data_IF_523026111392
#
_entry.id   IF_523026111392
#
_cell.length_a   1.000
_cell.length_b   1.000
_cell.length_c   1.000
_cell.angle_alpha   90.00
_cell.angle_beta   90.00
_cell.angle_gamma   90.00
#
_symmetry.space_group_name_H-M   'P 1'
#
loop_
_entity.id
_entity.type
_entity.pdbx_description
1 polymer ?
#
# COMPACT_ATOMS: atom_id res chain seq x y z
N UNK A 1 26.39 -21.32 18.25
CA UNK A 1 25.68 -20.89 19.21
C UNK A 1 24.84 -19.93 18.35
N UNK A 2 23.74 -19.88 17.45
CA UNK A 2 22.70 -18.79 17.20
C UNK A 2 22.31 -18.00 17.88
N UNK A 3 22.52 -16.64 17.91
CA UNK A 3 21.88 -16.33 19.32
C UNK A 3 20.93 -16.37 18.94
N UNK A 4 20.14 -15.46 20.01
CA UNK A 4 18.31 -15.90 20.29
C UNK A 4 17.76 -14.69 19.66
N UNK A 5 18.69 -13.67 19.41
CA UNK A 5 18.19 -12.48 18.45
C UNK A 5 17.95 -12.85 17.06
N UNK A 6 18.79 -13.73 16.41
CA UNK A 6 18.58 -14.48 15.58
C UNK A 6 17.20 -14.86 15.26
N UNK A 7 17.16 -15.95 15.78
CA UNK A 7 15.41 -16.85 16.49
C UNK A 7 14.30 -16.31 16.51
N UNK A 8 14.69 -14.45 16.95
CA UNK A 8 13.46 -14.26 17.01
C UNK A 8 13.06 -13.21 15.82
N UNK A 9 13.99 -12.70 14.89
CA UNK A 9 14.02 -11.90 13.90
C UNK A 9 13.36 -12.92 12.81
N UNK A 10 13.30 -14.71 12.58
CA UNK A 10 13.03 -15.59 11.90
C UNK A 10 11.64 -15.75 11.88
N UNK A 11 11.03 -15.57 13.36
CA UNK A 11 9.49 -15.60 14.19
C UNK A 11 8.89 -14.76 13.68
N UNK A 12 9.42 -13.31 13.57
CA UNK A 12 8.68 -12.02 12.97
C UNK A 12 8.48 -11.93 11.23
N UNK A 13 9.21 -12.96 10.71
CA UNK A 13 8.63 -13.09 8.97
C UNK A 13 7.20 -13.69 8.93
N UNK A 14 6.37 -14.36 10.11
CA UNK A 14 5.25 -14.94 9.45
C UNK A 14 4.27 -13.78 9.43
N UNK A 15 3.86 -13.75 8.09
CA UNK A 15 2.50 -12.94 7.17
C UNK A 15 1.37 -13.15 8.33
N UNK A 16 1.39 -11.61 9.38
CA UNK A 16 0.14 -11.31 9.31
C UNK A 16 -0.70 -10.98 8.05
N UNK A 17 -0.85 -11.81 7.29
CA UNK A 17 -2.00 -11.53 6.04
C UNK A 17 -3.20 -10.83 6.51
N UNK A 18 -3.52 -9.69 6.41
CA UNK A 18 -4.66 -8.52 6.12
C UNK A 18 -5.38 -8.70 4.57
N UNK A 19 -6.58 -8.64 4.40
CA UNK A 19 -7.20 -8.23 3.43
C UNK A 19 -7.29 -7.15 2.94
N UNK A 20 -6.68 -6.31 1.81
CA UNK A 20 -6.56 -5.34 1.31
C UNK A 20 -7.66 -4.42 0.31
N UNK A 21 -8.59 -5.41 -0.31
CA UNK A 21 -9.89 -5.27 -0.97
C UNK A 21 -10.60 -6.73 -0.67
N UNK A 22 -11.95 -6.38 -0.50
CA UNK A 22 -13.01 -7.10 -0.52
C UNK A 22 -13.41 -7.02 -2.13
N UNK A 23 -13.89 -8.30 -2.77
CA UNK A 23 -14.41 -8.29 -4.03
C UNK A 23 -15.29 -8.81 -4.32
N UNK A 24 -16.56 -8.24 -5.00
CA UNK A 24 -18.09 -8.88 -4.89
C UNK A 24 -18.43 -9.66 -5.81
N UNK A 25 -18.97 -10.68 -5.67
CA UNK A 25 -20.15 -10.96 -6.98
C UNK A 25 -21.64 -9.95 -6.34
N UNK A 26 -22.47 -9.98 -7.48
CA UNK A 26 -23.83 -9.30 -6.88
C UNK A 26 -24.67 -9.81 -7.07
N UNK A 27 -24.99 -10.68 -8.01
CA UNK A 27 -26.26 -11.69 -8.24
C UNK A 27 -26.36 -12.55 -6.82
N UNK A 28 -27.61 -12.47 -6.27
CA UNK A 28 -27.92 -13.49 -4.68
C UNK A 28 -26.42 -13.70 -4.08
N UNK A 29 -25.37 -12.57 -4.22
CA UNK A 29 -24.17 -12.33 -2.87
C UNK A 29 -24.11 -10.76 -2.54
N UNK A 30 -24.39 -9.53 -3.31
CA UNK A 30 -24.87 -8.32 -2.86
C UNK A 30 -26.04 -7.86 -2.74
N UNK A 31 -27.23 -8.79 -3.60
CA UNK A 31 -28.53 -8.49 -3.57
C UNK A 31 -28.67 -9.92 -3.87
N UNK A 32 -30.33 -9.95 -3.38
CA UNK A 32 -31.22 -11.02 -3.68
C UNK A 32 -31.63 -11.06 -5.07
N UNK A 33 -31.46 -12.12 -5.80
CA UNK A 33 -32.23 -12.52 -6.98
C UNK A 33 -30.99 -12.03 -8.34
N UNK A 34 -31.21 -12.15 -9.43
CA UNK A 34 -30.59 -12.25 -10.49
C UNK A 34 -31.29 -11.07 -11.48
N UNK A 35 -30.01 -9.91 -11.20
CA UNK A 35 -30.65 -8.67 -12.05
C UNK A 35 -31.39 -8.55 -13.41
N UNK A 36 -30.93 -9.81 -14.56
CA UNK A 36 -31.22 -9.87 -15.78
C UNK A 36 -32.20 -10.47 -15.88
N UNK A 37 -32.85 -11.35 -15.14
CA UNK A 37 -33.54 -12.24 -14.90
C UNK A 37 -34.94 -12.21 -14.01
N UNK A 38 -34.92 -11.13 -13.17
CA UNK A 38 -36.11 -11.14 -12.01
C UNK A 38 -36.29 -9.22 -12.21
N UNK A 39 -37.75 -9.09 -11.98
CA UNK A 39 -38.12 -7.83 -12.12
C UNK A 39 -37.69 -6.98 -11.20
N UNK A 40 -36.99 -7.14 -9.80
CA UNK A 40 -36.78 -6.44 -8.90
C UNK A 40 -35.71 -7.09 -7.82
N UNK A 41 -34.67 -6.77 -7.62
CA UNK A 41 -33.46 -7.39 -6.82
C UNK A 41 -33.67 -6.24 -5.86
N UNK A 42 -32.95 -6.79 -4.37
CA UNK A 42 -33.31 -6.38 -2.99
C UNK A 42 -31.88 -6.86 -2.33
N UNK A 43 -31.19 -5.71 -2.04
CA UNK A 43 -30.21 -5.29 -1.28
C UNK A 43 -30.25 -6.48 0.08
N UNK A 44 -29.18 -7.74 0.45
CA UNK A 44 -29.13 -8.34 1.69
C UNK A 44 -29.19 -7.43 2.49
N UNK A 45 -29.56 -8.35 3.61
CA UNK A 45 -29.41 -7.23 5.52
C UNK A 45 -28.26 -7.34 5.75
N UNK A 46 -28.36 -6.02 6.28
CA UNK A 46 -27.09 -5.57 6.69
C UNK A 46 -25.94 -5.12 5.94
N UNK A 47 -26.15 -5.64 4.37
CA UNK A 47 -24.86 -5.21 3.82
C UNK A 47 -24.60 -3.64 3.29
N UNK A 48 -25.13 -2.60 3.28
CA UNK A 48 -25.00 -1.29 3.95
C UNK A 48 -23.89 -1.00 4.52
N UNK A 49 -24.12 -1.51 5.97
CA UNK A 49 -23.48 -1.23 7.46
C UNK A 49 -21.79 -2.24 6.98
N UNK A 50 -21.79 -3.11 6.20
CA UNK A 50 -20.79 -4.21 6.16
C UNK A 50 -19.97 -3.14 5.37
N UNK A 51 -20.21 -2.76 3.86
CA UNK A 51 -19.67 -1.61 3.05
C UNK A 51 -19.21 -0.57 3.82
N UNK A 52 -20.13 -0.06 4.46
CA UNK A 52 -19.40 1.01 5.44
C UNK A 52 -18.43 0.70 6.20
N UNK A 53 -18.57 -0.38 7.00
CA UNK A 53 -17.31 -0.95 8.33
C UNK A 53 -15.77 -1.24 7.33
N UNK A 54 -16.32 -1.96 6.14
CA UNK A 54 -15.26 -2.40 5.71
C UNK A 54 -14.35 -0.79 4.74
N UNK A 55 -15.25 0.16 4.18
CA UNK A 55 -14.33 1.42 4.02
C UNK A 55 -14.33 1.95 5.11
N UNK A 56 -14.63 1.80 6.09
CA UNK A 56 -13.78 2.74 7.55
C UNK A 56 -12.81 2.04 7.84
N UNK A 57 -12.59 0.83 7.70
CA UNK A 57 -11.39 0.06 8.18
C UNK A 57 -10.21 0.30 6.86
N UNK A 58 -10.18 0.72 5.88
CA UNK A 58 -9.79 0.95 5.04
C UNK A 58 -9.26 -0.33 4.08
N UNK A 59 -10.22 -1.19 4.24
CA UNK A 59 -10.26 -2.16 3.05
C UNK A 59 -10.64 -1.50 1.90
N UNK A 60 -10.29 -1.77 0.75
CA UNK A 60 -11.12 -1.70 -0.52
C UNK A 60 -11.94 -2.44 -0.97
N UNK A 61 -13.05 -1.96 -2.00
CA UNK A 61 -13.94 -2.91 -2.35
C UNK A 61 -14.00 -2.60 -4.16
N UNK A 62 -14.47 -3.56 -4.29
CA UNK A 62 -14.55 -3.74 -5.76
C UNK A 62 -15.46 -5.10 -6.26
N UNK A 63 -16.03 -5.18 -7.44
CA UNK A 63 -16.76 -5.82 -8.10
C UNK A 63 -16.37 -6.84 -8.96
N UNK A 64 -16.56 -8.08 -9.37
CA UNK A 64 -15.89 -9.28 -9.86
C UNK A 64 -17.40 -9.99 -10.61
N UNK A 65 -18.60 -9.66 -12.06
CA UNK A 65 -19.76 -10.14 -12.23
C UNK A 65 -19.83 -10.32 -13.24
N UNK A 66 -20.33 -11.33 -13.64
CA UNK A 66 -21.15 -11.62 -14.92
C UNK A 66 -22.22 -11.01 -15.18
N UNK A 67 -22.62 -10.15 -16.01
CA UNK A 67 -23.81 -8.61 -16.18
C UNK A 67 -23.36 -7.94 -16.91
N UNK A 68 -24.56 -7.21 -17.48
CA UNK A 68 -24.26 -6.12 -18.43
C UNK A 68 -23.92 -5.17 -17.33
N UNK A 69 -23.33 -4.10 -18.36
CA UNK A 69 -21.97 -2.94 -17.20
C UNK A 69 -23.18 -1.76 -16.73
N UNK A 70 -24.01 -1.58 -18.06
CA UNK A 70 -24.47 -0.33 -17.93
C UNK A 70 -26.20 -0.66 -17.26
N UNK A 71 -26.72 -1.42 -17.07
CA UNK A 71 -27.72 -2.21 -16.17
C UNK A 71 -26.99 -2.02 -14.80
N UNK A 72 -26.24 -2.86 -14.26
CA UNK A 72 -25.81 -3.00 -13.16
C UNK A 72 -25.12 -1.88 -12.24
N UNK A 73 -24.61 -0.75 -13.18
CA UNK A 73 -24.42 0.51 -12.73
C UNK A 73 -25.60 1.31 -12.19
N UNK A 74 -26.56 1.24 -13.13
CA UNK A 74 -27.40 1.97 -12.71
C UNK A 74 -27.97 1.44 -11.75
N UNK A 75 -28.05 0.07 -11.63
CA UNK A 75 -28.74 -0.29 -10.24
C UNK A 75 -27.85 -0.34 -8.70
N UNK A 76 -26.36 0.24 -8.72
CA UNK A 76 -25.61 0.16 -8.15
C UNK A 76 -26.08 1.74 -7.83
N UNK A 77 -26.17 2.55 -8.45
CA UNK A 77 -26.36 4.37 -8.41
C UNK A 77 -27.37 4.34 -7.45
N UNK A 78 -28.68 3.76 -8.00
CA UNK A 78 -30.16 3.76 -7.32
C UNK A 78 -29.85 2.74 -5.88
N UNK A 79 -29.25 2.23 -5.33
CA UNK A 79 -28.90 1.36 -3.98
C UNK A 79 -27.94 2.45 -3.29
N UNK A 80 -27.07 3.77 -4.23
CA UNK A 80 -26.06 4.60 -3.77
C UNK A 80 -24.62 3.81 -3.50
N UNK A 81 -24.10 2.78 -4.01
CA UNK A 81 -23.11 1.87 -3.54
C UNK A 81 -21.85 2.49 -4.73
N UNK A 82 -22.53 2.66 -6.01
CA UNK A 82 -21.23 3.17 -6.70
C UNK A 82 -19.62 3.52 -6.42
N UNK A 83 -19.90 4.96 -5.66
CA UNK A 83 -18.98 5.27 -4.79
C UNK A 83 -17.88 3.84 -3.77
N UNK A 84 -18.42 2.83 -3.86
CA UNK A 84 -17.52 2.41 -2.98
C UNK A 84 -16.96 1.40 -3.39
N UNK A 85 -17.13 0.71 -5.13
CA UNK A 85 -16.42 0.19 -5.77
C UNK A 85 -15.63 0.49 -6.78
N UNK A 86 -14.14 0.02 -6.25
CA UNK A 86 -12.89 0.46 -7.27
C UNK A 86 -12.67 -0.37 -8.61
N UNK A 87 -12.57 0.32 -9.80
CA UNK A 87 -12.18 -0.84 -11.13
C UNK A 87 -12.88 -2.10 -11.16
N UNK A 88 -14.27 -1.72 -10.63
CA UNK A 88 -15.18 -2.91 -11.11
C UNK A 88 -15.35 -4.15 -12.41
N UNK A 89 -15.02 -5.17 -12.28
CA UNK A 89 -15.18 -5.80 -13.58
C UNK A 89 -16.50 -6.36 -13.73
N UNK A 90 -17.48 -5.47 -14.34
CA UNK A 90 -18.51 -6.38 -14.84
C UNK A 90 -18.30 -6.77 -16.29
N UNK A 91 -19.01 -8.12 -16.60
CA UNK A 91 -18.82 -8.28 -17.89
C UNK A 91 -18.89 -9.76 -17.79
N UNK A 92 -18.87 -10.34 -18.88
CA UNK A 92 -18.42 -12.18 -19.03
C UNK A 92 -17.13 -12.89 -18.88
N UNK A 93 -16.11 -12.57 -18.56
CA UNK A 93 -14.55 -13.15 -18.36
C UNK A 93 -15.10 -14.02 -16.71
N UNK A 94 -14.10 -14.83 -16.92
CA UNK A 94 -13.85 -15.85 -15.69
C UNK A 94 -13.43 -14.67 -13.96
N UNK A 95 -13.94 -15.02 -13.40
CA UNK A 95 -13.86 -14.30 -11.86
C UNK A 95 -12.42 -14.65 -11.61
N UNK A 96 -11.93 -15.60 -11.81
CA UNK A 96 -10.26 -15.51 -11.82
C UNK A 96 -9.27 -14.49 -12.80
N UNK A 97 -9.90 -14.24 -14.18
CA UNK A 97 -9.61 -12.83 -14.87
C UNK A 97 -9.93 -11.63 -14.55
N UNK A 98 -10.72 -11.54 -14.05
CA UNK A 98 -11.39 -10.37 -13.63
C UNK A 98 -10.71 -9.61 -11.85
N UNK A 99 -10.52 -10.91 -11.30
CA UNK A 99 -9.50 -10.97 -10.18
C UNK A 99 -8.18 -10.35 -9.98
N UNK A 100 -7.34 -10.97 -11.29
CA UNK A 100 -6.20 -10.59 -11.59
C UNK A 100 -6.31 -9.04 -12.18
N UNK A 101 -7.34 -8.78 -12.88
CA UNK A 101 -7.48 -7.42 -13.44
C UNK A 101 -7.25 -6.27 -12.05
N UNK A 102 -8.31 -6.41 -11.23
CA UNK A 102 -8.53 -5.52 -10.24
C UNK A 102 -7.02 -5.62 -9.43
N UNK A 103 -6.65 -6.77 -9.03
CA UNK A 103 -5.50 -6.70 -8.31
C UNK A 103 -4.35 -5.85 -8.94
N UNK A 104 -3.86 -5.91 -10.05
CA UNK A 104 -3.66 -4.98 -11.01
C UNK A 104 -3.85 -3.74 -10.93
N UNK A 105 -4.60 -3.34 -10.69
CA UNK A 105 -5.27 -1.90 -10.82
C UNK A 105 -5.11 -1.33 -9.74
N UNK A 106 -5.54 -2.30 -8.45
CA UNK A 106 -4.54 -1.47 -7.37
C UNK A 106 -3.88 -1.76 -6.53
N UNK A 107 -2.82 -2.00 -7.29
CA UNK A 107 -1.43 -2.66 -7.60
C UNK A 107 -1.07 -3.34 -6.10
N UNK A 108 -2.09 -4.11 -5.61
CA UNK A 108 -2.28 -5.16 -4.89
C UNK A 108 -1.70 -7.02 -5.35
N UNK A 109 -1.06 -7.38 -3.67
CA UNK A 109 -1.07 -8.85 -4.07
C UNK A 109 -2.39 -9.73 -4.41
N UNK A 110 -2.78 -10.91 -4.79
CA UNK A 110 -3.49 -11.55 -4.82
C UNK A 110 -3.95 -12.11 -3.43
N UNK A 111 -2.60 -12.59 -2.61
CA UNK A 111 -2.55 -12.73 -0.99
C UNK A 111 -3.30 -11.50 -0.29
N UNK A 112 -3.86 -10.79 -0.71
CA UNK A 112 -4.25 -9.44 -0.27
C UNK A 112 -6.20 -9.02 -0.65
N UNK A 113 -6.16 -10.19 -1.57
CA UNK A 113 -7.99 -10.00 -2.18
C UNK A 113 -9.00 -11.44 -1.27
N UNK A 114 -10.30 -10.61 -0.59
CA UNK A 114 -11.02 -11.55 -0.38
C UNK A 114 -12.20 -11.82 -1.73
N UNK A 115 -12.12 -12.22 -2.55
CA UNK A 115 -13.32 -12.88 -3.36
C UNK A 115 -14.68 -13.66 -2.63
N UNK A 116 -16.27 -12.93 -2.58
CA UNK A 116 -17.24 -13.29 -2.00
C UNK A 116 -18.33 -13.45 -3.72
N UNK A 117 -18.58 -14.64 -3.49
CA UNK A 117 -19.51 -14.96 -4.51
C UNK A 117 -20.51 -16.44 -3.74
N UNK A 118 -21.65 -16.25 -4.30
CA UNK A 118 -22.98 -17.43 -3.84
C UNK A 118 -22.44 -18.87 -4.88
N UNK A 119 -22.23 -18.60 -5.71
CA UNK A 119 -21.24 -19.68 -6.70
C UNK A 119 -20.37 -20.78 -6.24
N UNK A 120 -20.66 -22.17 -5.49
CA UNK A 120 -19.56 -22.61 -5.27
C UNK A 120 -18.47 -23.16 -6.79
N UNK A 121 -18.92 -23.04 -7.49
CA UNK A 121 -18.34 -23.30 -9.05
C UNK A 121 -17.59 -22.55 -9.29
N UNK A 122 -17.22 -21.14 -9.03
CA UNK A 122 -17.13 -19.83 -9.00
C UNK A 122 -16.02 -19.73 -7.99
N UNK A 123 -16.17 -20.29 -6.94
CA UNK A 123 -15.18 -19.95 -5.75
C UNK A 123 -14.11 -20.76 -6.03
N UNK A 124 -14.53 -22.52 -6.34
CA UNK A 124 -13.52 -23.47 -7.06
C UNK A 124 -12.80 -23.39 -8.14
N UNK A 125 -13.11 -22.72 -8.94
CA UNK A 125 -12.43 -22.30 -10.27
C UNK A 125 -11.46 -21.38 -9.72
N UNK A 126 -11.69 -20.11 -9.22
CA UNK A 126 -11.04 -19.31 -8.34
C UNK A 126 -9.50 -19.62 -7.49
N UNK A 127 -10.79 -20.59 -6.65
CA UNK A 127 -9.17 -21.21 -5.63
C UNK A 127 -8.09 -21.88 -6.53
N UNK A 128 -8.98 -22.59 -7.55
CA UNK A 128 -7.88 -23.39 -8.64
C UNK A 128 -6.47 -22.62 -9.12
N UNK A 129 -7.31 -21.56 -9.56
CA UNK A 129 -6.57 -20.40 -10.65
C UNK A 129 -5.60 -19.55 -10.28
N UNK A 130 -6.36 -18.52 -8.83
CA UNK A 130 -5.65 -17.93 -7.81
C UNK A 130 -5.45 -18.39 -6.58
N UNK A 131 -4.75 -19.50 -5.94
CA UNK A 131 -4.33 -19.96 -4.45
C UNK A 131 -4.41 -19.29 -3.44
N UNK A 132 -4.07 -17.96 -3.66
CA UNK A 132 -3.46 -17.21 -2.75
C UNK A 132 -4.94 -16.12 -2.23
N UNK A 133 -5.74 -16.47 -3.04
CA UNK A 133 -7.57 -15.27 -2.78
C UNK A 133 -8.50 -16.15 -1.64
N UNK A 134 -8.22 -15.57 -0.79
CA UNK A 134 -9.49 -15.73 0.11
C UNK A 134 -10.66 -15.89 -0.19
N UNK A 135 -11.26 -16.87 -0.73
CA UNK A 135 -12.84 -17.28 -1.02
C UNK A 135 -13.40 -17.42 -0.01
N UNK A 136 -14.84 -16.87 -0.11
CA UNK A 136 -15.92 -16.61 0.63
C UNK A 136 -17.59 -17.00 0.02
N UNK A 137 -18.34 -17.98 0.51
CA UNK A 137 -19.22 -18.08 0.56
C UNK A 137 -20.17 -16.92 0.87
N UNK A 138 -21.01 -16.55 0.04
CA UNK A 138 -22.05 -15.18 0.45
C UNK A 138 -22.92 -15.55 1.17
N UNK A 139 -23.09 -17.00 2.09
CA UNK A 139 -23.98 -17.48 3.02
C UNK A 139 -22.97 -17.07 4.41
N UNK A 140 -21.57 -17.02 4.19
CA UNK A 140 -20.56 -16.73 5.59
C UNK A 140 -20.81 -15.11 5.35
N UNK A 141 -20.91 -14.24 4.76
CA UNK A 141 -21.00 -12.61 4.59
C UNK A 141 -21.39 -11.97 6.25
N UNK A 142 -22.35 -12.61 7.05
CA UNK A 142 -22.55 -12.24 8.62
C UNK A 142 -21.66 -12.21 9.44
N UNK A 143 -20.22 -13.10 9.09
CA UNK A 143 -19.50 -13.50 9.57
C UNK A 143 -17.91 -12.53 9.52
N UNK A 144 -18.35 -11.88 8.03
CA UNK A 144 -16.59 -10.73 7.50
C UNK A 144 -16.42 -10.01 8.71
N UNK A 145 -16.96 -9.49 9.43
CA UNK A 145 -16.35 -8.51 10.23
C UNK A 145 -15.75 -8.45 11.54
N UNK A 146 -15.98 -10.47 11.76
CA UNK A 146 -15.82 -10.91 12.94
C UNK A 146 -14.07 -11.55 12.30
N UNK A 147 -13.73 -11.97 11.38
CA UNK A 147 -12.49 -12.23 10.94
C UNK A 147 -11.71 -11.28 11.17
N UNK A 148 -10.29 -12.16 11.30
CA UNK A 148 -9.25 -11.43 12.42
C UNK A 148 -8.64 -10.84 11.49
N UNK A 149 -8.23 -11.01 10.30
CA UNK A 149 -7.67 -10.94 8.66
C UNK A 149 -8.34 -9.52 8.38
N UNK A 150 -9.86 -9.47 8.44
CA UNK A 150 -10.53 -7.63 8.05
C UNK A 150 -10.42 -7.02 9.22
N UNK A 151 -9.70 -7.68 10.37
CA UNK A 151 -9.93 -6.56 11.46
C UNK A 151 -8.58 -5.62 11.55
N UNK A 152 -7.82 -4.82 11.47
CA UNK A 152 -6.67 -4.10 10.98
C UNK A 152 -6.77 -3.56 12.66
N UNK A 153 -5.22 -3.59 13.57
CA UNK A 153 -5.47 -2.99 14.92
C UNK A 153 -5.49 -1.47 14.84
N UNK A 154 -4.78 -1.28 13.62
CA UNK A 154 -5.99 0.59 14.48
C UNK A 154 -6.75 1.02 12.92
N UNK A 155 -7.64 1.72 12.85
CA UNK A 155 -7.88 2.91 12.18
C UNK A 155 -7.39 4.13 12.00
N UNK A 156 -6.33 4.27 11.09
CA UNK A 156 -5.86 5.92 10.63
C UNK A 156 -6.72 6.38 10.51
N UNK A 157 -6.71 7.64 10.30
CA UNK A 157 -7.34 8.73 9.44
C UNK A 157 -7.34 8.51 7.84
N UNK A 158 -5.89 7.66 7.63
CA UNK A 158 -5.19 7.19 6.31
C UNK A 158 -6.27 6.18 5.91
N UNK A 159 -6.38 5.31 6.82
CA UNK A 159 -7.36 4.43 6.47
C UNK A 159 -8.68 4.38 6.19
N UNK A 160 -9.43 5.78 6.88
CA UNK A 160 -10.63 6.12 6.92
C UNK A 160 -11.21 6.92 5.02
N UNK A 161 -9.66 7.20 4.31
CA UNK A 161 -9.87 8.14 3.16
C UNK A 161 -9.67 7.60 2.27
N UNK A 162 -9.01 6.29 2.80
CA UNK A 162 -8.36 5.60 1.34
C UNK A 162 -8.70 5.04 0.24
N UNK A 163 -10.29 4.73 0.43
CA UNK A 163 -10.88 4.99 -0.80
C UNK A 163 -10.75 5.94 -2.13
N UNK A 164 -11.13 7.26 -1.21
CA UNK A 164 -10.91 8.82 -1.52
C UNK A 164 -9.37 9.13 -2.66
N UNK A 165 -8.30 8.57 -1.36
CA UNK A 165 -7.14 8.34 -2.54
C UNK A 165 -6.62 7.77 -3.24
N UNK A 166 -7.74 6.33 -3.29
CA UNK A 166 -7.65 5.63 -4.64
C UNK A 166 -8.10 6.37 -5.94
N UNK A 167 -9.42 6.88 -5.62
CA UNK A 167 -10.31 7.82 -6.71
C UNK A 167 -9.19 8.92 -7.21
N UNK A 168 -8.44 9.32 -6.04
CA UNK A 168 -7.94 11.23 -6.81
C UNK A 168 -6.54 9.87 -7.78
N UNK A 169 -6.40 8.80 -6.91
CA UNK A 169 -5.36 8.35 -8.06
C UNK A 169 -5.70 8.00 -9.48
N UNK A 170 -6.77 7.30 -9.65
CA UNK A 170 -7.63 7.21 -11.37
C UNK A 170 -7.71 8.92 -11.91
N UNK A 171 -8.32 9.39 -11.07
CA UNK A 171 -7.95 10.82 -11.92
C UNK A 171 -6.69 11.09 -12.26
N UNK A 172 -5.79 11.08 -11.66
CA UNK A 172 -4.79 11.69 -11.83
C UNK A 172 -3.60 10.49 -13.38
N UNK A 173 -3.97 9.12 -12.70
CA UNK A 173 -3.70 7.77 -14.22
C UNK A 173 -4.71 8.79 -15.21
N UNK A 174 -5.77 8.69 -15.59
CA UNK A 174 -6.59 9.57 -16.30
C UNK A 174 -5.85 10.87 -17.38
N UNK A 175 -5.48 11.76 -16.17
CA UNK A 175 -4.98 12.86 -16.55
C UNK A 175 -3.24 13.00 -17.40
N UNK A 176 -2.93 11.97 -16.84
CA UNK A 176 -1.40 11.41 -17.47
C UNK A 176 -1.75 11.12 -18.76
N UNK A 177 -2.41 9.83 -18.65
CA UNK A 177 -3.02 9.60 -20.28
C UNK A 177 -3.13 10.48 -21.12
N UNK A 178 -4.07 11.31 -20.50
CA UNK A 178 -4.91 12.72 -22.20
C UNK A 178 -3.28 13.77 -22.13
N UNK A 179 -2.04 13.82 -20.94
CA UNK A 179 -1.44 14.56 -21.09
C UNK A 179 -0.60 14.45 -22.36
N UNK A 180 -0.64 15.89 -22.78
CA UNK A 180 0.59 16.12 -24.47
C UNK A 180 1.79 16.47 -23.67
N UNK A 181 2.81 16.02 -23.56
CA UNK A 181 4.09 16.37 -23.07
C UNK A 181 4.78 15.29 -22.33
N UNK A 182 5.92 15.43 -21.61
CA UNK A 182 6.93 14.22 -21.07
C UNK A 182 6.76 14.14 -20.01
N UNK A 183 6.78 13.20 -19.25
CA UNK A 183 6.66 12.93 -18.09
C UNK A 183 6.69 14.30 -16.82
N UNK A 184 7.85 14.51 -17.07
CA UNK A 184 8.80 16.16 -16.23
C UNK A 184 7.10 17.05 -16.35
N UNK A 185 6.77 17.45 -17.37
CA UNK A 185 6.13 18.31 -17.70
C UNK A 185 4.94 18.21 -17.24
N UNK A 186 4.37 16.65 -16.90
CA UNK A 186 2.81 16.18 -16.30
C UNK A 186 2.97 16.53 -14.92
N UNK A 187 4.09 15.87 -14.79
CA UNK A 187 4.19 15.88 -12.92
C UNK A 187 4.67 17.58 -12.23
N UNK A 188 4.92 18.71 -13.27
CA UNK A 188 5.10 19.89 -13.11
C UNK A 188 3.62 20.64 -12.84
N UNK A 189 2.56 20.22 -14.14
CA UNK A 189 1.22 20.09 -13.71
C UNK A 189 0.70 19.80 -12.41
N UNK A 190 1.42 18.84 -11.81
CA UNK A 190 0.29 18.23 -9.95
C UNK A 190 0.42 19.52 -9.02
N UNK A 191 1.51 20.08 -9.02
CA UNK A 191 2.01 20.93 -8.06
C UNK A 191 2.16 20.15 -6.59
N UNK A 192 2.46 19.51 -6.82
CA UNK A 192 3.49 18.34 -5.52
C UNK A 192 4.13 19.19 -4.39
N UNK A 193 3.55 18.93 -3.16
CA UNK A 193 4.15 19.21 -1.81
C UNK A 193 4.22 18.20 -1.29
N UNK A 194 6.16 18.26 -1.29
CA UNK A 194 6.35 16.83 -0.19
C UNK A 194 6.94 17.44 1.16
N UNK A 195 6.77 16.32 2.20
CA UNK A 195 6.76 17.12 3.24
C UNK A 195 7.55 15.70 4.40
N UNK A 196 9.11 15.90 4.81
CA UNK A 196 9.70 14.97 5.45
C UNK A 196 9.48 15.63 6.91
N UNK A 197 9.11 14.96 7.58
CA UNK A 197 9.58 15.29 9.32
C UNK A 197 9.65 14.14 10.11
N UNK A 198 10.09 14.38 11.02
CA UNK A 198 10.57 13.75 12.47
C UNK A 198 8.99 13.25 13.04
N UNK A 199 9.21 11.57 13.00
CA UNK A 199 8.23 10.86 13.13
C UNK A 199 7.50 11.59 14.89
N UNK A 200 6.29 12.08 14.87
CA UNK A 200 5.71 12.25 16.48
C UNK A 200 4.97 10.80 16.76
N UNK A 201 4.66 10.83 17.68
CA UNK A 201 3.39 10.13 18.51
C UNK A 201 1.95 9.56 17.91
N UNK A 202 1.52 10.42 17.11
CA UNK A 202 0.00 10.69 16.14
C UNK A 202 0.43 10.21 15.29
N UNK A 203 1.87 9.96 14.62
CA UNK A 203 1.98 8.90 13.46
C UNK A 203 2.35 7.24 13.87
N UNK A 204 2.63 6.79 14.58
CA UNK A 204 3.07 5.77 14.67
C UNK A 204 2.12 4.29 14.67
N UNK A 205 0.97 5.05 15.24
CA UNK A 205 -0.02 4.00 14.13
C UNK A 205 -0.09 3.97 12.69
N UNK A 206 0.08 4.76 11.76
CA UNK A 206 0.33 4.99 10.53
C UNK A 206 1.51 4.73 10.19
N UNK A 207 2.50 4.56 11.17
CA UNK A 207 4.04 4.07 10.67
C UNK A 207 3.87 2.74 10.80
N UNK A 208 3.36 1.86 11.81
CA UNK A 208 2.96 0.67 12.11
C UNK A 208 2.22 0.04 11.09
N UNK A 209 1.01 0.86 10.78
CA UNK A 209 0.16 0.20 8.90
C UNK A 209 1.61 0.38 7.97
N UNK A 210 1.94 1.04 7.25
CA UNK A 210 3.03 1.58 6.43
C UNK A 210 3.88 0.39 6.01
N UNK A 211 4.36 -0.57 7.22
CA UNK A 211 5.29 -1.13 7.35
C UNK A 211 4.36 -2.90 7.45
N UNK A 212 3.35 -3.18 7.58
CA UNK A 212 2.31 -4.04 7.48
C UNK A 212 1.96 -4.27 5.79
N UNK A 213 1.55 -2.95 5.42
CA UNK A 213 1.03 -2.89 3.89
C UNK A 213 2.10 -2.78 2.58
N UNK A 214 3.12 -2.41 2.99
CA UNK A 214 4.19 -2.13 2.01
C UNK A 214 5.02 -3.58 2.05
N UNK A 215 5.17 -4.32 0.68
CA UNK A 215 6.09 -5.02 0.36
C UNK A 215 7.01 -4.87 -0.70
N UNK A 216 6.34 -4.36 -1.88
CA UNK A 216 7.55 -4.19 -2.95
C UNK A 216 8.53 -2.97 -2.67
N UNK A 217 7.92 -1.65 -1.82
CA UNK A 217 8.87 -0.49 -1.43
C UNK A 217 9.00 -0.86 -0.04
N UNK A 218 9.68 -1.61 0.03
CA UNK A 218 10.51 -1.90 1.83
C UNK A 218 11.62 -2.18 1.71
N UNK A 219 12.65 -2.00 1.97
CA UNK A 219 14.34 -2.11 1.93
C UNK A 219 14.40 -3.09 2.41
N UNK A 220 13.88 -3.75 3.41
CA UNK A 220 13.95 -5.04 4.47
C UNK A 220 12.89 -5.99 4.56
N UNK A 221 11.78 -5.55 4.25
CA UNK A 221 10.53 -6.28 4.28
C UNK A 221 9.95 -6.24 5.23
N UNK A 222 10.50 -6.25 6.83
CA UNK A 222 10.45 -6.20 7.89
C UNK A 222 9.35 -5.25 8.45
N UNK A 223 8.42 -5.90 9.06
CA UNK A 223 7.53 -5.14 10.07
C UNK A 223 7.33 -5.11 11.34
N UNK A 224 7.71 -3.32 11.74
CA UNK A 224 7.48 -2.66 13.10
C UNK A 224 6.51 -2.33 13.98
N UNK A 225 6.04 -3.01 15.23
CA UNK A 225 5.14 -2.70 15.92
C UNK A 225 4.98 -1.35 16.27
N UNK A 226 3.75 -0.74 16.89
CA UNK A 226 3.35 0.48 17.57
C UNK A 226 4.83 1.22 18.32
N UNK A 227 5.07 0.16 19.29
CA UNK A 227 5.74 -0.18 20.66
C UNK A 227 7.67 -0.27 19.82
N UNK A 228 7.53 -1.08 19.44
CA UNK A 228 9.09 -0.63 18.31
C UNK A 228 9.24 0.61 18.22
N UNK A 229 8.60 0.94 17.11
CA UNK A 229 8.45 2.66 16.34
C UNK A 229 8.50 3.68 17.42
N UNK A 230 7.90 3.56 18.67
CA UNK A 230 8.14 4.37 19.70
C UNK A 230 8.94 4.14 20.16
N UNK A 231 10.02 3.48 20.49
CA UNK A 231 11.07 3.04 21.42
C UNK A 231 12.48 3.88 20.25
N UNK A 232 12.38 3.44 19.12
CA UNK A 232 13.05 4.20 18.02
C UNK A 232 12.61 5.50 18.34
N UNK A 233 11.53 6.17 18.26
CA UNK A 233 11.23 7.75 18.25
C UNK A 233 11.75 8.20 19.32
N UNK A 234 11.95 7.64 20.66
CA UNK A 234 12.61 8.15 21.49
C UNK A 234 13.91 8.20 21.95
N UNK A 235 14.64 7.51 21.09
CA UNK A 235 16.19 7.06 20.86
C UNK A 235 16.98 8.19 20.63
N UNK A 236 18.12 8.51 21.60
CA UNK A 236 18.83 9.47 21.08
C UNK A 236 19.55 8.76 19.61
N UNK A 237 19.76 7.66 19.81
CA UNK A 237 20.64 6.80 18.78
C UNK A 237 19.59 6.25 17.02
N UNK A 238 18.89 6.82 17.08
CA UNK A 238 17.88 7.17 16.11
C UNK A 238 17.20 7.89 15.69
N UNK A 239 17.17 7.99 14.21
CA UNK A 239 16.00 9.34 13.62
C UNK A 239 15.01 8.02 13.20
N UNK A 240 13.97 8.74 13.22
CA UNK A 240 12.80 7.92 12.34
C UNK A 240 11.96 8.89 11.98
N UNK A 241 11.63 9.15 10.61
CA UNK A 241 11.37 10.21 9.50
C UNK A 241 9.83 9.55 9.25
N UNK A 242 8.93 10.34 8.77
CA UNK A 242 8.14 10.38 8.24
C UNK A 242 7.85 11.24 7.09
N UNK A 243 7.38 10.53 6.10
CA UNK A 243 7.04 11.52 4.69
C UNK A 243 5.20 11.61 4.29
N UNK A 244 4.91 12.89 4.03
CA UNK A 244 3.57 13.14 3.42
C UNK A 244 3.61 13.50 2.08
N UNK A 245 2.76 13.35 1.45
CA UNK A 245 2.89 13.86 -0.41
C UNK A 245 1.19 14.49 -0.46
N UNK A 246 1.02 15.55 -0.90
CA UNK A 246 0.04 15.96 -1.74
C UNK A 246 -0.01 16.62 -2.96
N UNK A 247 -0.70 17.05 -3.44
CA UNK A 247 -0.79 17.39 -4.98
C UNK A 247 -2.29 18.32 -5.33
N UNK A 248 -2.53 18.64 -6.80
CA UNK A 248 -3.75 19.23 -6.82
C UNK A 248 -5.03 17.87 -6.69
N UNK A 249 -5.03 17.16 -7.10
CA UNK A 249 -6.06 16.11 -6.53
C UNK A 249 -6.23 15.86 -5.16
N UNK A 250 -5.44 16.01 -4.21
CA UNK A 250 -5.64 15.78 -2.92
C UNK A 250 -4.51 14.98 -2.24
N UNK A 251 -4.63 14.84 -1.05
CA UNK A 251 -3.67 14.37 -0.30
C UNK A 251 -3.47 12.70 -0.57
N UNK A 252 -2.09 12.07 -0.61
CA UNK A 252 -1.85 10.84 -0.82
C UNK A 252 -1.67 10.05 0.73
N UNK A 253 -1.76 11.03 1.67
CA UNK A 253 -1.64 10.50 3.24
C UNK A 253 0.13 10.46 3.62
N UNK A 254 0.36 9.67 4.84
CA UNK A 254 1.28 9.52 5.31
C UNK A 254 2.22 7.92 4.01
N UNK A 255 3.16 8.86 2.90
CA UNK A 255 3.56 7.65 2.77
C UNK A 255 4.33 6.96 2.15
N UNK A 256 5.68 7.40 3.15
CA UNK A 256 6.98 7.35 3.54
C UNK A 256 7.30 6.72 4.89
N UNK A 257 8.31 6.34 5.24
CA UNK A 257 8.77 5.86 6.27
C UNK A 257 10.42 5.58 6.50
N UNK A 258 11.20 5.85 7.12
CA UNK A 258 12.97 5.95 7.53
C UNK A 258 13.18 5.85 8.47
N UNK A 259 13.92 5.03 8.75
CA UNK A 259 14.44 4.56 9.89
C UNK A 259 15.59 3.99 9.99
N UNK A 260 16.72 5.14 10.61
CA UNK A 260 18.24 5.42 10.94
C UNK A 260 18.61 4.97 12.14
N UNK A 261 19.61 4.51 12.06
CA UNK A 261 20.58 4.01 13.35
C UNK A 261 21.57 4.97 13.18
N UNK A 262 21.24 5.83 13.88
CA UNK A 262 22.79 7.11 14.16
C UNK A 262 24.27 6.86 15.32
N UNK A 263 24.95 6.26 14.76
CA UNK A 263 26.75 6.02 15.30
C UNK A 263 26.97 7.60 15.20
N UNK A 264 28.47 7.25 16.10
CA UNK A 264 29.42 8.53 16.17
C UNK A 264 29.87 8.49 14.83
N UNK A 265 30.25 7.44 13.84
CA UNK A 265 31.19 8.08 12.50
C UNK A 265 30.40 7.46 11.53
N UNK A 266 29.51 6.87 11.79
CA UNK A 266 28.55 6.33 10.45
C UNK A 266 26.69 6.23 10.82
N UNK A 267 25.96 6.37 9.67
CA UNK A 267 24.52 6.60 9.94
C UNK A 267 24.34 4.92 9.30
N UNK A 268 23.13 4.50 9.68
CA UNK A 268 22.55 2.96 9.01
C UNK A 268 21.14 3.39 8.54
N UNK A 269 20.63 3.59 7.60
CA UNK A 269 19.65 3.13 7.31
C UNK A 269 18.95 1.71 7.24
N UNK A 270 18.03 1.63 8.70
CA UNK A 270 17.69 -0.04 9.12
C UNK A 270 16.33 -0.30 8.16
N UNK A 271 15.50 0.89 7.76
CA UNK A 271 14.24 0.87 7.06
C UNK A 271 14.29 2.28 6.15
N UNK A 272 13.95 1.84 4.75
CA UNK A 272 13.47 2.83 3.99
C UNK A 272 12.24 1.97 3.61
N UNK A 273 11.19 2.84 3.40
CA UNK A 273 10.02 2.36 3.03
C UNK A 273 8.78 3.44 2.23
N UNK A 274 8.54 3.37 0.86
CA UNK A 274 7.33 3.62 0.39
C UNK A 274 5.90 3.62 -0.37
N UNK A 275 5.01 4.15 0.05
CA UNK A 275 3.32 3.30 -0.96
C UNK A 275 4.00 3.46 -2.40
N UNK A 276 3.21 2.19 -2.89
CA UNK A 276 3.13 1.87 -4.11
C UNK A 276 2.47 3.21 -4.62
N UNK A 277 1.35 3.61 -4.03
CA UNK A 277 0.94 4.81 -5.24
C UNK A 277 1.71 6.25 -5.46
N UNK A 278 3.18 6.12 -4.53
CA UNK A 278 3.70 7.44 -5.22
C UNK A 278 4.67 6.61 -6.18
N UNK A 279 5.14 5.32 -6.73
CA UNK A 279 5.84 4.98 -7.30
C UNK A 279 5.63 5.96 -9.00
N UNK A 280 6.78 6.28 -9.59
CA UNK A 280 6.93 7.28 -10.43
C UNK A 280 6.23 8.80 -9.84
N UNK A 281 6.37 9.20 -9.11
CA UNK A 281 6.73 10.37 -8.40
C UNK A 281 7.93 11.06 -8.03
N UNK A 282 8.73 10.75 -8.14
CA UNK A 282 10.26 10.80 -7.92
C UNK A 282 10.37 10.92 -6.18
N UNK A 283 9.42 10.65 -5.36
CA UNK A 283 9.51 10.57 -3.77
C UNK A 283 10.76 10.24 -3.37
N UNK A 284 11.15 8.91 -3.85
CA UNK A 284 11.82 7.81 -3.08
C UNK A 284 12.95 8.33 -3.51
N UNK A 285 13.41 8.78 -4.35
CA UNK A 285 14.78 9.59 -4.46
C UNK A 285 15.21 10.83 -3.82
N UNK A 286 13.92 11.88 -3.45
CA UNK A 286 14.23 13.02 -2.67
C UNK A 286 14.53 12.57 -1.10
N UNK A 287 13.32 11.20 -0.86
CA UNK A 287 13.62 10.85 0.43
C UNK A 287 15.31 10.47 0.81
N UNK A 288 15.99 9.90 -0.21
CA UNK A 288 17.33 9.29 -0.43
C UNK A 288 18.43 10.11 -0.47
N UNK A 289 18.25 11.55 -0.82
CA UNK A 289 19.04 12.66 -1.07
C UNK A 289 18.87 13.39 0.27
N UNK A 290 17.58 13.48 1.02
CA UNK A 290 17.36 13.91 1.82
C UNK A 290 18.49 13.45 3.50
N UNK A 291 18.19 11.99 3.62
CA UNK A 291 18.67 11.74 4.01
C UNK A 291 20.78 11.43 3.57
N UNK A 292 20.99 11.56 2.26
CA UNK A 292 22.34 11.77 1.94
C UNK A 292 22.74 12.81 2.84
N UNK A 293 22.00 13.95 2.32
CA UNK A 293 22.41 15.54 2.89
C UNK A 293 22.36 15.61 4.37
N UNK A 294 21.44 14.64 5.01
CA UNK A 294 22.08 14.67 6.65
C UNK A 294 23.03 13.93 7.10
N UNK A 295 23.78 12.98 6.46
CA UNK A 295 25.05 12.46 6.65
C UNK A 295 25.92 13.43 6.37
N UNK A 296 26.02 13.82 4.77
CA UNK A 296 27.02 14.64 4.75
C UNK A 296 27.23 15.85 5.50
N UNK A 297 25.68 16.89 6.15
CA UNK A 297 26.36 18.07 7.01
C UNK A 297 26.55 17.32 8.28
N UNK A 298 26.72 16.13 8.53
CA UNK A 298 27.14 15.39 10.25
C UNK A 298 28.42 14.77 9.77
N UNK A 299 29.03 15.36 8.93
CA UNK A 299 30.23 14.45 8.34
C UNK A 299 30.31 12.83 8.90
N UNK A 300 29.86 12.00 8.52
CA UNK A 300 29.57 10.50 9.01
C UNK A 300 29.19 9.82 7.42
N UNK A 301 30.02 8.52 7.43
CA UNK A 301 29.50 7.72 7.01
C UNK A 301 28.25 7.05 6.89
N UNK A 302 27.62 6.91 5.79
CA UNK A 302 26.09 6.50 5.45
C UNK A 302 26.56 5.03 4.88
N UNK A 303 25.50 4.14 5.79
CA UNK A 303 25.18 2.49 5.53
C UNK A 303 23.76 2.98 4.72
N UNK A 304 23.17 1.51 4.45
CA UNK A 304 22.27 1.40 4.53
C UNK A 304 22.18 -0.16 4.00
N UNK A 305 20.58 -0.52 5.34
CA UNK A 305 20.68 -2.40 4.82
C UNK A 305 19.69 -2.83 3.81
N UNK A 306 19.94 -3.86 3.35
CA UNK A 306 18.72 -4.63 2.15
C UNK A 306 19.14 -5.81 2.55
N UNK A 307 17.51 -6.85 2.97
CA UNK A 307 17.03 -8.10 2.73
C UNK A 307 16.42 -8.16 1.50
N UNK A 308 16.72 -9.07 0.48
CA UNK A 308 16.22 -9.14 -0.55
C UNK A 308 14.83 -9.90 -0.50
N UNK A 309 13.70 -9.95 -1.00
CA UNK A 309 12.98 -11.06 -1.25
C UNK A 309 12.41 -11.17 -2.35
N UNK A 310 11.31 -11.45 -2.49
CA UNK A 310 10.47 -12.04 -3.85
C UNK A 310 9.77 -10.68 -4.83
N UNK A 311 9.62 -9.14 -4.00
CA UNK A 311 8.82 -8.38 -4.15
C UNK A 311 9.48 -6.78 -4.26
N UNK A 312 10.87 -6.76 -3.23
CA UNK A 312 11.40 -5.64 -2.69
C UNK A 312 12.71 -5.29 -4.25
N UNK A 313 12.97 -5.93 -5.28
CA UNK A 313 13.52 -6.06 -6.20
C UNK A 313 14.10 -4.11 -6.68
N UNK A 314 12.64 -3.48 -6.99
CA UNK A 314 13.03 -1.56 -6.82
C UNK A 314 13.64 -1.15 -6.04
N UNK A 315 13.65 -1.47 -4.80
CA UNK A 315 14.59 -0.82 -3.39
C UNK A 315 15.78 -1.39 -3.49
N UNK A 316 16.39 -2.50 -4.33
CA UNK A 316 17.94 -2.37 -4.70
C UNK A 316 18.69 -1.60 -5.62
N UNK A 317 17.66 -1.69 -7.00
CA UNK A 317 17.47 -0.76 -8.15
C UNK A 317 17.48 1.02 -7.60
N UNK A 318 16.65 1.30 -6.85
CA UNK A 318 16.83 2.41 -6.08
C UNK A 318 17.91 3.23 -5.37
N UNK A 319 18.69 2.23 -4.48
CA UNK A 319 19.71 2.06 -4.15
C UNK A 319 20.97 2.03 -5.08
N UNK A 320 21.19 1.68 -6.03
CA UNK A 320 22.29 1.25 -7.05
C UNK A 320 21.43 3.04 -7.62
N UNK A 321 21.08 3.39 -7.96
CA UNK A 321 20.73 4.68 -8.77
C UNK A 321 21.02 5.65 -7.96
N UNK A 322 20.91 5.88 -6.28
CA UNK A 322 21.01 6.70 -5.87
C UNK A 322 22.74 6.82 -5.43
N UNK A 323 24.13 5.73 -6.12
CA UNK A 323 24.59 5.85 -6.02
C UNK A 323 25.59 4.91 -4.82
N UNK A 324 24.72 4.56 -4.20
CA UNK A 324 24.91 3.34 -3.16
C UNK A 324 25.53 1.85 -3.58
N UNK A 325 26.69 1.45 -3.22
CA UNK A 325 27.52 0.30 -3.37
C UNK A 325 27.66 -0.82 -2.57
N UNK A 326 27.18 -1.97 -2.50
CA UNK A 326 27.41 -3.30 -1.94
C UNK A 326 29.09 -3.16 -1.04
N UNK A 327 29.03 -3.36 0.16
CA UNK A 327 30.19 -3.30 0.73
C UNK A 327 30.21 -4.81 1.64
N UNK A 328 29.39 -5.50 2.09
CA UNK A 328 29.19 -6.49 3.22
C UNK A 328 28.06 -7.11 2.61
N UNK A 329 28.23 -8.62 2.91
CA UNK A 329 26.57 -9.57 2.83
C UNK A 329 26.97 -10.34 4.43
N UNK A 330 26.09 -10.01 4.79
CA UNK A 330 25.26 -10.92 6.49
C UNK A 330 24.44 -12.27 6.19
N UNK A 331 24.33 -13.36 5.90
CA UNK A 331 23.98 -14.24 5.68
C UNK A 331 22.91 -13.32 4.11
N UNK A 332 21.35 -13.35 4.56
CA UNK A 332 20.61 -12.85 3.53
C UNK A 332 20.14 -11.16 3.11
N UNK A 333 21.38 -10.64 4.67
CA UNK A 333 21.07 -9.04 4.25
C UNK A 333 22.21 -8.54 3.74
N UNK A 334 22.36 -7.47 2.87
CA UNK A 334 23.29 -6.71 2.43
C UNK A 334 23.65 -5.36 2.97
N UNK A 335 24.63 -4.80 3.30
CA UNK A 335 25.22 -3.41 3.26
C UNK A 335 25.60 -2.68 1.92
N UNK A 336 24.79 -1.79 2.19
CA UNK A 336 25.67 -1.20 0.96
C UNK A 336 26.39 0.45 2.09
N UNK A 337 27.21 1.07 1.18
CA UNK A 337 27.64 2.55 1.61
C UNK A 337 27.26 3.06 0.28
N UNK A 338 27.05 4.64 0.63
CA UNK A 338 27.06 6.02 -0.38
C UNK A 338 28.17 6.91 0.04
N UNK A 339 29.11 7.41 -1.08
CA UNK A 339 30.48 7.76 -0.71
C UNK A 339 29.84 9.48 -0.55
N UNK A 340 28.45 10.04 -0.52
CA UNK A 340 28.14 11.06 -0.64
C UNK A 340 28.29 12.06 -1.63
N UNK A 341 28.93 11.62 -2.66
CA UNK A 341 29.42 12.75 -3.40
C UNK A 341 28.11 13.25 -4.57
N UNK A 342 27.73 12.41 -4.77
CA UNK A 342 27.03 12.65 -5.81
C UNK A 342 25.02 12.91 -4.82
N UNK A 343 24.91 14.42 -4.52
CA UNK A 343 23.66 14.50 -3.79
C UNK A 343 22.57 15.30 -5.26
N UNK A 344 21.43 14.45 -5.74
CA UNK A 344 21.03 15.42 -6.16
C UNK A 344 19.95 16.19 -5.82
N UNK A 345 19.96 17.26 -6.67
CA UNK A 345 18.38 18.55 -6.50
C UNK A 345 17.41 17.76 -6.06
N UNK A 346 16.52 18.40 -5.45
CA UNK A 346 15.21 17.98 -5.30
C UNK A 346 14.22 18.74 -6.79
N UNK A 347 13.97 18.08 -7.56
CA UNK A 347 13.09 18.31 -8.60
C UNK A 347 12.38 19.26 -8.72
N UNK A 348 12.50 19.76 -9.59
CA UNK A 348 12.02 21.64 -9.78
C UNK A 348 10.66 21.52 -9.52
N UNK A 349 9.10 20.32 -10.14
CA UNK A 349 8.14 20.16 -10.10
C UNK A 349 7.75 19.85 -8.52
N UNK A 350 8.66 19.70 -7.66
CA UNK A 350 8.29 19.33 -6.41
C UNK A 350 8.28 20.48 -5.39
N UNK A 351 7.30 20.92 -4.44
CA UNK A 351 7.66 21.63 -3.42
C UNK A 351 8.09 20.77 -2.19
N UNK A 352 9.80 20.91 -2.20
CA UNK A 352 9.94 19.91 -0.47
C UNK A 352 10.08 20.97 0.36
N UNK A 353 9.74 20.99 1.73
CA UNK A 353 9.85 21.39 2.83
C UNK A 353 10.11 19.86 3.79
N UNK A 354 11.02 20.49 4.74
CA UNK A 354 11.38 19.81 5.54
C UNK A 354 11.04 19.62 7.10
N UNK A 355 10.03 19.75 8.23
CA UNK A 355 9.83 19.92 9.36
C UNK A 355 10.37 19.25 10.80
N UNK A 356 11.25 20.18 11.67
CA UNK A 356 11.84 19.53 12.83
C UNK A 356 11.00 19.38 14.04
#
# INVERSE_FOLDING_TARGET
MISIQEQDLNIKQKDKKSIKCVVWDLDNTLWHGVLLEDQEVSLRENIINLIHTLDNRGILQSIASKNDYATTITKLEEFGLTKYFLYPQINWSSKASSLQEIAKSLNIGMDAIAFIDDQLFELEEVKFTCPEILCINADEIGDILDMPIMNPRFITEDSRIRRLMYISDIERQNAEKEFIGTTDEFLATLNMNFTISSAQEEDLQRAEELTLRTNQLNTTGYTYSYDELNSFRQSENHKLLIASLEDKYGSYGKIGLILIECQPQSWTIKLLLMSCRVMSRGVGTIMLNHVMSLAQKNDVRLLAEFVPNDRNRMMYISYKFAGFKEVEKNGNSVIFENDLTRIQAVPAYVKFQVID
#
